data_IF_076101960946
#
_entry.id   IF_076101960946
#
_cell.length_a   1.000
_cell.length_b   1.000
_cell.length_c   1.000
_cell.angle_alpha   90.00
_cell.angle_beta   90.00
_cell.angle_gamma   90.00
#
_symmetry.space_group_name_H-M   'P 1'
#
loop_
_entity.id
_entity.type
_entity.pdbx_description
1 polymer ?
#
# COMPACT_ATOMS: atom_id res chain seq x y z
N UNK A 1 -71.22 -8.24 58.97
CA UNK A 1 -70.46 -10.11 58.29
C UNK A 1 -70.66 -9.81 57.48
N UNK A 2 -69.88 -9.86 56.19
CA UNK A 2 -70.02 -10.39 54.67
C UNK A 2 -68.78 -11.13 54.73
N UNK A 3 -68.52 -12.63 54.35
CA UNK A 3 -67.88 -13.34 54.02
C UNK A 3 -67.50 -13.18 52.33
N UNK A 4 -65.91 -13.00 52.38
CA UNK A 4 -64.96 -12.67 51.22
C UNK A 4 -64.80 -13.87 50.72
N UNK A 5 -65.42 -14.40 49.46
CA UNK A 5 -65.18 -15.20 48.63
C UNK A 5 -63.57 -15.40 47.83
N UNK A 6 -63.01 -15.88 48.07
CA UNK A 6 -61.47 -15.67 47.34
C UNK A 6 -61.29 -16.53 45.88
N UNK A 7 -61.57 -16.37 44.88
CA UNK A 7 -61.72 -16.97 43.70
C UNK A 7 -59.92 -17.60 43.63
N UNK A 8 -59.67 -18.53 43.08
CA UNK A 8 -58.39 -18.94 43.10
C UNK A 8 -58.52 -19.51 41.43
N UNK A 9 -57.86 -18.42 40.99
CA UNK A 9 -57.31 -18.30 39.94
C UNK A 9 -56.59 -18.65 38.79
N UNK A 10 -56.87 -20.45 39.03
CA UNK A 10 -55.79 -21.41 38.06
C UNK A 10 -55.45 -21.15 36.82
N UNK A 11 -53.98 -20.03 36.73
CA UNK A 11 -53.81 -20.04 35.69
C UNK A 11 -53.16 -21.43 34.96
N UNK A 12 -53.74 -22.33 33.73
CA UNK A 12 -52.91 -22.92 32.99
C UNK A 12 -51.91 -22.34 32.34
N UNK A 13 -50.74 -22.46 32.43
CA UNK A 13 -49.61 -22.48 31.48
C UNK A 13 -49.89 -23.52 30.56
N UNK A 14 -50.61 -23.42 29.00
CA UNK A 14 -50.49 -23.72 27.76
C UNK A 14 -49.14 -23.48 27.42
N UNK A 15 -47.99 -24.50 27.43
CA UNK A 15 -47.10 -24.28 26.62
C UNK A 15 -47.57 -23.66 25.42
N UNK A 16 -47.40 -22.67 24.92
CA UNK A 16 -47.54 -22.10 23.50
C UNK A 16 -46.57 -23.05 22.77
N UNK A 17 -47.29 -23.62 21.89
CA UNK A 17 -46.27 -24.27 20.95
C UNK A 17 -45.92 -22.89 19.63
N UNK A 18 -44.41 -23.52 19.74
CA UNK A 18 -43.93 -21.61 18.91
C UNK A 18 -43.51 -22.21 17.46
N UNK A 19 -44.89 -20.99 17.02
CA UNK A 19 -45.08 -21.26 15.22
C UNK A 19 -43.56 -21.08 14.45
N UNK A 20 -43.68 -22.50 13.54
CA UNK A 20 -42.51 -22.28 12.09
C UNK A 20 -42.57 -20.62 11.91
N UNK A 21 -40.72 -21.11 11.77
CA UNK A 21 -40.12 -19.68 11.16
C UNK A 21 -41.26 -18.80 10.39
N UNK A 22 -41.04 -17.70 10.66
CA UNK A 22 -42.20 -16.12 9.68
C UNK A 22 -41.18 -15.87 8.73
N UNK A 23 -41.54 -15.21 7.56
CA UNK A 23 -40.98 -14.36 6.33
C UNK A 23 -40.60 -13.19 7.30
N UNK A 24 -39.08 -12.88 6.56
CA UNK A 24 -38.61 -11.66 7.21
C UNK A 24 -38.20 -11.79 8.94
N UNK A 25 -38.12 -13.28 9.51
CA UNK A 25 -37.76 -13.50 11.41
C UNK A 25 -36.57 -12.78 11.51
N UNK A 26 -35.54 -13.64 10.12
CA UNK A 26 -34.30 -12.99 10.37
C UNK A 26 -33.74 -12.16 9.91
N UNK A 27 -34.33 -11.38 9.16
CA UNK A 27 -33.97 -10.33 8.53
C UNK A 27 -32.65 -9.56 8.97
N UNK A 28 -33.13 -9.11 10.33
CA UNK A 28 -32.26 -8.07 11.09
C UNK A 28 -30.61 -9.06 10.76
N UNK A 29 -30.52 -9.92 11.26
CA UNK A 29 -29.62 -11.15 11.75
C UNK A 29 -29.23 -11.13 10.03
N UNK A 30 -29.90 -11.36 9.05
CA UNK A 30 -28.84 -11.15 8.00
C UNK A 30 -28.89 -10.18 7.02
N UNK A 31 -29.34 -9.25 7.60
CA UNK A 31 -28.96 -7.82 7.26
C UNK A 31 -27.32 -7.51 8.42
N UNK A 32 -26.95 -8.05 8.93
CA UNK A 32 -25.63 -8.03 10.02
C UNK A 32 -24.44 -9.17 9.32
N UNK A 33 -25.31 -9.77 8.60
CA UNK A 33 -24.01 -10.74 7.21
C UNK A 33 -23.77 -9.88 6.64
N UNK A 34 -24.85 -8.68 5.88
CA UNK A 34 -24.38 -8.29 4.70
C UNK A 34 -23.10 -7.24 4.66
N UNK A 35 -22.37 -6.38 5.43
CA UNK A 35 -21.66 -6.21 5.66
C UNK A 35 -20.33 -6.84 5.34
N UNK A 36 -19.88 -7.89 5.69
CA UNK A 36 -19.04 -9.01 5.59
C UNK A 36 -19.03 -9.24 4.40
N UNK A 37 -20.64 -9.83 3.60
CA UNK A 37 -20.81 -10.18 2.50
C UNK A 37 -20.30 -9.60 1.49
N UNK A 38 -20.87 -8.35 1.77
CA UNK A 38 -20.45 -6.85 0.58
C UNK A 38 -18.90 -6.54 0.43
N UNK A 39 -18.06 -6.73 1.77
CA UNK A 39 -16.45 -7.14 1.72
C UNK A 39 -15.61 -7.86 0.95
N UNK A 40 -16.42 -9.06 1.16
CA UNK A 40 -16.27 -10.50 0.28
C UNK A 40 -16.12 -10.56 -0.97
N UNK A 41 -17.08 -9.87 -1.24
CA UNK A 41 -17.82 -9.62 -2.62
C UNK A 41 -17.36 -8.74 -3.21
N UNK A 42 -16.77 -8.15 -3.06
CA UNK A 42 -15.96 -6.62 -3.66
C UNK A 42 -14.81 -7.06 -4.25
N UNK A 43 -14.85 -5.85 -5.64
CA UNK A 43 -13.62 -5.89 -6.64
C UNK A 43 -12.15 -5.21 -5.99
N UNK A 44 -11.00 -6.05 -5.61
CA UNK A 44 -10.09 -5.06 -5.52
C UNK A 44 -9.92 -4.14 -6.66
N UNK A 45 -8.82 -2.83 -5.68
CA UNK A 45 -8.88 -1.83 -6.25
C UNK A 45 -7.83 -2.24 -7.56
N UNK A 46 -8.29 -1.82 -8.80
CA UNK A 46 -7.30 -1.32 -9.66
C UNK A 46 -6.57 -0.52 -9.71
N UNK A 47 -4.73 -1.01 -9.16
CA UNK A 47 -4.05 -0.13 -8.71
C UNK A 47 -3.10 -0.40 -10.14
N UNK A 48 -2.62 0.69 -10.79
CA UNK A 48 -1.58 0.93 -11.62
C UNK A 48 -0.55 1.71 -11.76
N UNK A 49 0.27 1.39 -12.19
CA UNK A 49 1.67 2.63 -11.87
C UNK A 49 2.50 3.03 -13.25
N UNK A 50 1.98 4.27 -13.91
CA UNK A 50 3.26 4.10 -15.10
C UNK A 50 3.51 5.31 -14.95
N UNK A 51 4.74 4.63 -14.77
CA UNK A 51 6.37 5.95 -14.66
C UNK A 51 7.17 5.99 -15.42
N UNK A 52 8.22 6.71 -15.51
CA UNK A 52 9.16 6.69 -16.44
C UNK A 52 10.71 6.13 -15.77
N UNK A 53 10.11 5.80 -14.92
CA UNK A 53 11.64 5.09 -13.94
C UNK A 53 12.29 4.20 -14.45
N UNK A 54 11.99 3.31 -15.04
CA UNK A 54 12.54 2.31 -16.24
C UNK A 54 13.64 3.39 -16.79
N UNK A 55 13.11 4.27 -17.77
CA UNK A 55 13.77 5.09 -18.66
C UNK A 55 15.00 6.19 -18.12
N UNK A 56 14.44 6.62 -16.69
CA UNK A 56 15.20 7.45 -16.40
C UNK A 56 16.07 6.62 -15.75
N UNK A 57 16.25 5.59 -14.86
CA UNK A 57 17.22 4.53 -14.50
C UNK A 57 18.13 4.37 -15.95
N UNK A 58 18.05 4.28 -17.31
CA UNK A 58 18.36 3.26 -17.92
C UNK A 58 19.21 4.49 -18.19
N UNK A 59 18.55 6.12 -18.46
CA UNK A 59 19.50 7.19 -19.13
C UNK A 59 20.70 7.98 -17.82
N UNK A 60 20.40 7.72 -16.44
CA UNK A 60 20.85 7.69 -15.55
C UNK A 60 22.53 6.88 -15.68
N UNK A 61 22.44 5.54 -15.55
CA UNK A 61 23.10 4.54 -15.89
C UNK A 61 23.79 4.52 -17.37
N UNK A 62 23.31 5.10 -18.11
CA UNK A 62 23.94 5.46 -20.06
C UNK A 62 25.23 6.48 -19.40
N UNK A 63 24.78 7.48 -18.29
CA UNK A 63 25.30 8.54 -18.18
C UNK A 63 26.76 8.32 -17.45
N UNK A 64 26.16 7.22 -16.77
CA UNK A 64 27.77 6.27 -15.31
C UNK A 64 28.63 5.83 -16.34
N UNK A 65 27.90 5.06 -17.31
CA UNK A 65 29.28 4.07 -18.62
C UNK A 65 29.73 5.11 -19.10
N UNK A 66 29.66 6.63 -19.43
CA UNK A 66 30.24 6.87 -20.08
C UNK A 66 30.80 7.83 -19.55
N UNK A 67 30.97 8.59 -18.73
CA UNK A 67 32.17 9.06 -17.33
C UNK A 67 32.97 7.95 -17.05
N UNK A 68 32.35 6.76 -16.86
CA UNK A 68 33.39 6.04 -15.70
C UNK A 68 34.39 5.60 -16.87
N UNK A 69 35.89 4.72 -16.37
CA UNK A 69 36.96 4.26 -16.89
C UNK A 69 36.55 3.57 -17.84
N UNK A 70 37.46 3.29 -18.95
CA UNK A 70 36.51 2.24 -20.53
C UNK A 70 37.18 0.91 -19.86
N UNK A 71 37.86 0.63 -18.57
CA UNK A 71 38.13 -0.68 -18.36
C UNK A 71 36.88 -1.48 -17.46
N UNK A 72 36.17 -0.38 -16.51
CA UNK A 72 35.05 -1.20 -16.63
C UNK A 72 34.35 -1.41 -17.27
N UNK A 73 33.72 -0.67 -18.52
CA UNK A 73 32.76 -0.52 -19.33
C UNK A 73 33.22 -1.67 -20.30
N UNK A 74 34.68 -2.25 -20.24
CA UNK A 74 34.93 -3.35 -21.27
C UNK A 74 34.66 -4.74 -20.59
N UNK A 75 34.47 -4.04 -19.19
CA UNK A 75 34.01 -6.14 -18.30
C UNK A 75 32.65 -6.48 -18.57
N UNK A 76 32.06 -5.20 -18.97
CA UNK A 76 30.62 -5.95 -19.31
C UNK A 76 30.27 -6.48 -20.51
N UNK A 77 30.96 -7.76 -20.88
CA UNK A 77 31.24 -8.17 -22.21
C UNK A 77 30.00 -9.23 -22.50
N UNK A 78 28.92 -8.97 -21.53
CA UNK A 78 27.68 -10.46 -21.73
C UNK A 78 26.81 -9.48 -22.08
N UNK A 79 25.74 -9.07 -23.62
CA UNK A 79 25.12 -8.48 -23.68
C UNK A 79 23.80 -9.12 -23.22
N UNK A 80 23.45 -10.46 -22.67
CA UNK A 80 21.97 -10.61 -21.92
C UNK A 80 21.93 -10.68 -20.56
N UNK A 81 20.93 -10.96 -19.95
CA UNK A 81 20.58 -11.04 -18.44
C UNK A 81 21.66 -12.18 -17.62
N UNK A 82 21.68 -11.25 -16.62
CA UNK A 82 22.46 -12.04 -15.72
C UNK A 82 22.21 -13.71 -15.55
N UNK A 83 20.94 -13.51 -15.31
CA UNK A 83 20.37 -15.56 -15.21
C UNK A 83 21.07 -16.07 -16.61
N UNK A 84 21.57 -15.21 -17.60
CA UNK A 84 21.26 -16.33 -18.90
C UNK A 84 22.68 -16.38 -18.88
N UNK A 85 23.93 -15.54 -18.10
CA UNK A 85 25.44 -15.21 -18.12
C UNK A 85 25.81 -16.80 -18.28
N UNK A 86 26.97 -17.54 -18.41
CA UNK A 86 28.00 -18.27 -17.95
C UNK A 86 28.71 -18.53 -16.44
N UNK A 87 28.34 -19.47 -16.03
CA UNK A 87 28.88 -19.80 -14.55
C UNK A 87 30.18 -18.88 -14.25
N UNK A 88 30.94 -19.21 -15.23
CA UNK A 88 32.46 -18.68 -15.12
C UNK A 88 32.34 -17.14 -14.52
N UNK A 89 31.31 -16.58 -15.77
CA UNK A 89 31.24 -14.94 -15.97
C UNK A 89 31.07 -14.47 -14.36
N UNK A 90 29.85 -15.30 -14.20
CA UNK A 90 29.28 -15.15 -12.55
C UNK A 90 30.06 -14.80 -11.47
N UNK A 91 31.04 -16.47 -11.52
CA UNK A 91 31.85 -16.36 -10.54
C UNK A 91 33.39 -15.48 -10.67
N UNK A 92 33.52 -14.94 -11.67
CA UNK A 92 34.50 -13.84 -11.97
C UNK A 92 33.99 -12.32 -11.09
N UNK A 93 32.82 -12.47 -11.28
CA UNK A 93 32.10 -10.67 -10.64
C UNK A 93 31.19 -11.10 -9.42
N UNK A 94 31.52 -11.57 -8.36
CA UNK A 94 30.97 -11.85 -7.12
C UNK A 94 29.67 -9.77 -6.99
N UNK A 95 28.70 -10.21 -6.56
CA UNK A 95 27.80 -9.37 -6.28
C UNK A 95 27.24 -8.50 -7.63
N UNK A 96 27.46 -8.95 -8.98
CA UNK A 96 27.37 -8.11 -9.97
C UNK A 96 25.44 -8.55 -9.87
N UNK A 97 25.30 -9.06 -9.70
CA UNK A 97 23.83 -9.54 -9.76
C UNK A 97 22.91 -8.75 -10.23
N UNK A 98 22.75 -8.33 -8.80
CA UNK A 98 21.53 -7.03 -8.66
C UNK A 98 21.83 -5.73 -9.89
N UNK A 99 22.91 -5.84 -10.56
CA UNK A 99 23.02 -4.76 -11.64
C UNK A 99 23.30 -4.88 -12.94
N UNK A 100 23.82 -5.73 -13.22
CA UNK A 100 24.82 -6.72 -14.21
C UNK A 100 23.66 -6.22 -15.21
N UNK A 101 21.90 -6.26 -15.23
CA UNK A 101 21.18 -6.39 -16.34
C UNK A 101 21.01 -4.47 -16.66
N UNK A 102 21.36 -3.88 -15.39
CA UNK A 102 20.57 -2.08 -15.86
C UNK A 102 22.20 -2.12 -16.58
N UNK A 103 23.58 -2.32 -16.39
CA UNK A 103 24.64 -2.00 -17.26
C UNK A 103 24.45 -2.59 -18.10
N UNK A 104 24.34 -3.82 -18.74
CA UNK A 104 24.11 -4.41 -20.58
C UNK A 104 22.95 -3.17 -20.78
N UNK A 105 21.57 -3.08 -20.40
CA UNK A 105 20.81 -2.66 -21.13
C UNK A 105 21.09 -1.03 -21.31
N UNK A 106 22.03 -0.47 -20.10
CA UNK A 106 22.90 1.24 -20.50
C UNK A 106 23.95 0.94 -21.47
N UNK A 107 24.78 -0.04 -21.64
CA UNK A 107 25.43 -0.78 -22.97
C UNK A 107 25.41 -0.41 -24.08
N UNK A 108 23.71 -0.72 -24.44
CA UNK A 108 23.57 -0.77 -25.95
C UNK A 108 23.29 0.33 -25.87
N UNK A 109 22.55 1.21 -24.75
CA UNK A 109 21.85 3.13 -25.15
C UNK A 109 23.43 3.64 -25.77
N UNK A 110 24.55 3.52 -24.63
CA UNK A 110 25.38 4.42 -25.25
C UNK A 110 26.57 3.70 -26.25
N UNK A 111 26.31 2.59 -27.25
CA UNK A 111 27.09 2.03 -28.35
C UNK A 111 26.07 1.76 -29.79
N UNK A 112 24.67 1.92 -29.41
CA UNK A 112 23.68 1.79 -30.48
C UNK A 112 23.40 3.41 -30.93
N UNK A 113 22.34 2.75 -31.59
CA UNK A 113 21.67 4.30 -32.05
C UNK A 113 21.32 5.89 -31.33
N UNK A 114 21.44 5.55 -30.07
CA UNK A 114 21.36 6.71 -28.73
C UNK A 114 22.41 7.41 -28.50
N UNK A 115 23.89 6.90 -28.84
CA UNK A 115 24.94 7.27 -28.54
C UNK A 115 25.12 8.68 -28.38
N UNK A 116 24.46 9.23 -29.26
CA UNK A 116 24.47 10.94 -29.91
C UNK A 116 23.43 11.61 -28.20
N UNK A 117 22.90 10.92 -27.68
CA UNK A 117 22.05 11.45 -26.35
C UNK A 117 23.21 11.88 -25.22
N UNK A 118 24.15 10.98 -25.32
CA UNK A 118 25.55 10.43 -24.11
C UNK A 118 26.61 11.61 -24.53
N UNK A 119 26.67 11.66 -26.31
CA UNK A 119 27.92 11.99 -26.54
C UNK A 119 28.84 12.97 -25.78
N UNK A 120 28.34 13.85 -25.18
CA UNK A 120 28.49 15.21 -24.62
C UNK A 120 29.13 14.98 -22.96
N UNK A 121 28.91 14.29 -22.42
CA UNK A 121 29.38 13.30 -20.77
C UNK A 121 30.95 12.98 -21.13
N UNK A 122 31.14 12.56 -22.43
CA UNK A 122 32.48 11.99 -23.00
C UNK A 122 33.78 13.27 -22.45
N UNK A 123 33.20 14.06 -22.82
CA UNK A 123 34.08 15.60 -22.06
C UNK A 123 34.49 15.61 -20.72
N UNK A 124 33.65 14.33 -19.60
CA UNK A 124 34.29 14.61 -18.50
C UNK A 124 35.09 13.36 -18.15
N UNK A 125 35.28 12.84 -19.12
CA UNK A 125 36.04 11.17 -18.59
C UNK A 125 37.71 11.45 -18.68
N UNK A 126 38.01 10.66 -17.12
CA UNK A 126 39.05 11.03 -16.15
C UNK A 126 38.80 12.28 -15.17
N UNK A 127 37.93 12.99 -15.40
CA UNK A 127 37.03 14.14 -14.24
C UNK A 127 37.20 13.27 -13.37
N UNK A 128 37.99 13.02 -12.26
CA UNK A 128 37.52 12.23 -10.93
C UNK A 128 36.40 12.70 -9.96
N UNK A 129 36.23 13.80 -10.22
CA UNK A 129 35.59 14.95 -9.15
C UNK A 129 33.80 14.76 -10.17
N UNK A 130 33.86 14.81 -11.27
CA UNK A 130 32.66 14.44 -11.93
C UNK A 130 32.47 12.50 -11.76
N UNK A 131 33.48 12.53 -12.09
CA UNK A 131 32.79 10.49 -11.75
C UNK A 131 32.38 10.05 -10.77
N UNK A 132 32.94 10.66 -9.76
CA UNK A 132 32.62 10.39 -8.43
C UNK A 132 31.21 10.91 -7.95
N UNK A 133 30.68 12.61 -8.51
CA UNK A 133 29.12 12.94 -8.33
C UNK A 133 28.08 11.74 -8.72
N UNK A 134 28.62 11.70 -10.43
CA UNK A 134 28.36 10.70 -11.05
C UNK A 134 27.54 9.47 -10.82
N UNK A 135 28.37 8.89 -10.27
CA UNK A 135 29.14 7.10 -9.21
C UNK A 135 28.00 7.44 -8.48
N UNK A 136 27.64 8.32 -6.95
CA UNK A 136 26.87 8.33 -6.62
C UNK A 136 25.48 8.42 -7.18
N UNK A 137 25.57 9.86 -7.95
CA UNK A 137 23.59 9.53 -8.43
C UNK A 137 23.59 8.15 -8.75
N UNK A 138 24.30 7.08 -9.60
CA UNK A 138 23.70 5.89 -10.17
C UNK A 138 23.59 5.26 -9.27
N UNK A 139 23.91 5.11 -8.53
CA UNK A 139 24.43 4.00 -7.42
C UNK A 139 23.17 4.44 -6.43
N UNK A 140 22.03 5.65 -6.16
CA UNK A 140 20.60 5.74 -5.82
C UNK A 140 20.10 5.17 -6.72
N UNK A 141 20.16 5.58 -8.01
CA UNK A 141 19.67 4.95 -9.24
C UNK A 141 19.46 3.46 -9.47
N UNK A 142 20.51 2.70 -9.26
CA UNK A 142 20.52 1.49 -8.83
C UNK A 142 19.50 1.06 -7.75
N UNK A 143 20.03 1.33 -6.75
CA UNK A 143 18.99 0.99 -5.72
C UNK A 143 17.43 0.92 -5.70
N UNK A 144 17.14 2.34 -6.03
CA UNK A 144 15.57 2.31 -6.48
C UNK A 144 15.30 1.40 -7.50
N UNK A 145 15.90 1.27 -8.41
CA UNK A 145 15.73 0.42 -9.86
C UNK A 145 15.16 -1.05 -9.05
N UNK A 146 16.44 -1.36 -8.39
CA UNK A 146 16.15 -2.42 -7.96
C UNK A 146 15.10 -3.55 -6.50
N UNK A 147 14.48 -2.27 -6.01
CA UNK A 147 13.09 -2.65 -5.40
C UNK A 147 11.94 -2.07 -6.67
N UNK A 148 11.97 -1.78 -7.61
CA UNK A 148 10.89 -1.57 -8.49
C UNK A 148 10.02 -2.70 -8.62
N UNK A 149 11.23 -4.01 -8.94
CA UNK A 149 10.63 -5.10 -9.24
C UNK A 149 9.34 -5.90 -8.25
N UNK A 150 9.92 -5.93 -7.18
CA UNK A 150 9.22 -6.11 -6.24
C UNK A 150 7.94 -5.55 -5.93
N UNK A 151 8.01 -4.05 -5.55
CA UNK A 151 6.82 -3.14 -5.24
C UNK A 151 5.46 -3.55 -6.75
N UNK A 152 5.98 -3.48 -7.70
CA UNK A 152 5.02 -3.34 -8.98
C UNK A 152 4.96 -5.08 -8.84
N UNK A 153 5.38 -5.88 -8.19
CA UNK A 153 4.55 -7.16 -7.89
C UNK A 153 3.42 -7.41 -7.10
N UNK A 154 3.83 -6.56 -5.99
CA UNK A 154 2.82 -6.32 -4.82
C UNK A 154 1.40 -5.47 -5.23
N UNK A 155 1.43 -4.58 -6.56
CA UNK A 155 0.52 -4.38 -6.62
C UNK A 155 -1.06 -5.48 -7.56
N UNK A 156 -0.22 -6.65 -7.64
CA UNK A 156 -1.11 -7.82 -7.87
C UNK A 156 -2.18 -7.47 -7.21
N UNK A 157 -3.77 -8.73 -8.02
CA UNK A 157 -4.35 -8.75 -6.94
C UNK A 157 -4.84 -10.26 -6.31
N UNK A 158 -4.12 -11.12 -7.14
CA UNK A 158 -3.71 -12.57 -6.63
C UNK A 158 -3.89 -13.00 -5.29
N UNK A 159 -3.62 -12.23 -4.38
CA UNK A 159 -3.14 -12.41 -2.60
C UNK A 159 -4.50 -11.94 -2.01
N UNK A 160 -5.58 -10.44 -2.72
CA UNK A 160 -6.64 -10.17 -1.90
C UNK A 160 -7.59 -11.16 -2.82
N UNK A 161 -7.68 -11.73 -4.25
CA UNK A 161 -8.82 -12.60 -4.53
C UNK A 161 -8.77 -13.80 -3.89
N UNK A 162 -8.00 -14.48 -3.83
CA UNK A 162 -7.58 -15.80 -3.35
C UNK A 162 -8.19 -15.54 -1.80
N UNK A 163 -7.80 -14.46 -0.88
CA UNK A 163 -8.25 -14.60 0.86
C UNK A 163 -10.19 -14.47 0.17
N UNK A 164 -10.07 -13.22 -0.31
CA UNK A 164 -11.93 -13.10 -0.31
C UNK A 164 -12.25 -14.29 -0.65
N UNK A 165 -12.15 -15.22 -1.66
CA UNK A 165 -12.61 -16.69 -1.91
C UNK A 165 -12.98 -17.09 -1.31
N UNK A 166 -11.80 -17.26 -0.09
CA UNK A 166 -11.55 -18.51 1.20
C UNK A 166 -12.56 -17.88 2.06
N UNK A 167 -12.95 -16.67 2.47
CA UNK A 167 -13.98 -15.78 3.22
C UNK A 167 -14.99 -16.23 2.51
N UNK A 168 -15.56 -16.41 1.62
CA UNK A 168 -17.21 -16.84 1.12
C UNK A 168 -17.17 -18.27 1.03
N UNK A 169 -15.97 -19.31 0.33
CA UNK A 169 -15.68 -20.68 0.37
C UNK A 169 -15.58 -21.20 1.61
N UNK A 170 -14.91 -20.88 1.99
CA UNK A 170 -13.83 -21.59 3.21
C UNK A 170 -12.53 -22.16 2.58
N UNK A 171 -11.84 -23.25 3.35
CA UNK A 171 -10.74 -23.40 2.79
C UNK A 171 -10.74 -24.73 1.23
N UNK A 172 -12.04 -24.83 1.53
CA UNK A 172 -12.29 -25.78 -0.19
C UNK A 172 -12.38 -24.58 -1.58
N UNK A 173 -11.96 -23.25 -1.46
CA UNK A 173 -11.90 -22.54 -2.05
C UNK A 173 -11.58 -22.64 -3.52
N UNK A 174 -13.15 -22.65 -4.15
CA UNK A 174 -13.14 -22.68 -5.81
C UNK A 174 -14.52 -21.97 -6.19
N UNK A 175 -14.83 -20.49 -6.40
CA UNK A 175 -16.44 -20.65 -7.52
C UNK A 175 -15.46 -20.84 -8.61
N UNK A 176 -14.93 -21.73 -9.29
CA UNK A 176 -14.90 -22.15 -10.77
C UNK A 176 -16.57 -21.89 -11.06
N UNK A 177 -16.63 -20.99 -12.07
CA UNK A 177 -18.08 -20.98 -12.44
C UNK A 177 -18.69 -22.51 -13.16
N UNK A 178 -19.57 -22.62 -13.16
CA UNK A 178 -20.68 -24.30 -13.29
C UNK A 178 -19.81 -25.41 -12.13
N UNK A 179 -18.85 -24.97 -10.80
CA UNK A 179 -18.80 -26.10 -10.24
C UNK A 179 -19.82 -25.84 -8.71
N UNK A 180 -20.48 -27.22 -8.34
CA UNK A 180 -21.38 -27.36 -7.15
C UNK A 180 -20.98 -26.43 -6.01
N UNK A 181 -21.52 -25.92 -5.21
CA UNK A 181 -21.08 -25.37 -4.26
C UNK A 181 -22.22 -26.40 -3.17
N UNK A 182 -21.62 -27.15 -2.41
CA UNK A 182 -22.14 -28.01 -1.90
C UNK A 182 -21.46 -28.15 -0.09
N UNK A 183 -21.94 -28.61 1.05
CA UNK A 183 -21.43 -29.12 2.08
C UNK A 183 -21.12 -30.54 2.23
N UNK A 184 -21.61 -31.77 1.11
CA UNK A 184 -21.72 -32.96 1.18
C UNK A 184 -22.35 -33.46 2.26
N UNK A 185 -21.80 -34.45 2.91
CA UNK A 185 -22.57 -35.20 3.70
C UNK A 185 -22.74 -34.78 5.36
N UNK A 186 -22.04 -33.50 5.57
CA UNK A 186 -21.77 -32.63 6.35
C UNK A 186 -23.59 -31.54 6.30
N UNK A 187 -24.04 -31.82 5.34
CA UNK A 187 -25.51 -31.05 5.37
C UNK A 187 -26.38 -31.60 5.86
N UNK A 188 -26.34 -33.20 5.61
CA UNK A 188 -27.28 -33.61 5.99
C UNK A 188 -27.76 -34.01 7.50
N UNK A 189 -26.70 -33.43 8.59
CA UNK A 189 -26.95 -33.06 9.49
C UNK A 189 -26.85 -31.55 9.92
N UNK A 190 -27.19 -30.80 9.47
CA UNK A 190 -27.34 -29.05 9.13
C UNK A 190 -27.47 -28.49 10.99
N UNK A 191 -28.32 -29.42 11.99
CA UNK A 191 -27.84 -29.07 13.48
C UNK A 191 -26.28 -29.59 13.97
N UNK A 192 -25.37 -30.60 13.61
CA UNK A 192 -24.22 -30.55 13.56
C UNK A 192 -23.26 -29.17 12.85
N UNK A 193 -23.77 -28.79 11.76
CA UNK A 193 -22.87 -27.31 11.23
C UNK A 193 -23.12 -26.24 11.48
N UNK A 194 -24.52 -26.08 11.77
CA UNK A 194 -24.91 -24.71 11.69
C UNK A 194 -24.88 -24.65 13.74
N UNK A 195 -24.74 -25.15 14.69
CA UNK A 195 -25.20 -24.80 15.84
C UNK A 195 -24.13 -25.84 16.80
N UNK A 196 -23.32 -26.58 15.80
CA UNK A 196 -22.38 -27.73 16.75
C UNK A 196 -23.44 -28.80 17.54
N UNK A 197 -24.20 -29.15 16.82
CA UNK A 197 -24.63 -30.35 17.66
C UNK A 197 -23.53 -31.55 17.80
N UNK A 198 -23.12 -32.32 18.68
CA UNK A 198 -22.27 -33.21 19.05
C UNK A 198 -21.03 -33.44 17.81
N UNK A 199 -20.45 -32.30 17.65
CA UNK A 199 -19.51 -32.23 16.01
C UNK A 199 -18.67 -32.51 16.49
N UNK A 200 -17.61 -33.31 15.36
CA UNK A 200 -16.36 -34.09 15.53
C UNK A 200 -15.48 -33.24 15.28
N UNK A 201 -14.10 -32.91 15.46
CA UNK A 201 -13.25 -31.83 15.07
C UNK A 201 -12.78 -31.75 13.81
N UNK A 202 -13.00 -32.89 12.70
CA UNK A 202 -13.21 -32.43 11.40
C UNK A 202 -14.32 -32.19 10.71
N UNK A 203 -15.38 -31.88 11.56
CA UNK A 203 -16.90 -31.49 10.96
C UNK A 203 -16.62 -29.73 10.73
N UNK A 204 -17.13 -29.45 9.42
CA UNK A 204 -17.48 -28.12 8.96
C UNK A 204 -18.34 -27.08 10.54
N UNK A 205 -18.49 -25.89 10.64
CA UNK A 205 -18.13 -25.31 11.47
C UNK A 205 -19.06 -23.57 11.26
N UNK A 206 -19.62 -22.91 12.00
CA UNK A 206 -20.00 -21.67 11.69
C UNK A 206 -18.87 -20.88 11.66
N UNK A 207 -18.63 -20.33 11.00
CA UNK A 207 -17.70 -19.47 10.90
C UNK A 207 -16.40 -19.92 9.79
N UNK A 208 -17.15 -20.95 9.71
CA UNK A 208 -15.88 -21.68 8.50
C UNK A 208 -15.87 -20.88 7.31
N UNK A 209 -17.09 -20.34 6.66
CA UNK A 209 -16.87 -19.59 5.69
C UNK A 209 -18.28 -19.05 5.05
N UNK A 210 -18.47 -17.75 5.06
CA UNK A 210 -19.52 -16.49 4.70
C UNK A 210 -21.14 -17.33 3.86
N UNK A 211 -20.96 -18.54 3.06
CA UNK A 211 -22.04 -18.99 2.25
C UNK A 211 -22.37 -19.81 3.23
N UNK A 212 -21.59 -20.50 4.00
CA UNK A 212 -22.26 -21.60 5.06
C UNK A 212 -23.07 -21.36 6.35
N UNK A 213 -22.61 -19.95 6.98
CA UNK A 213 -23.15 -18.99 7.87
C UNK A 213 -24.73 -18.66 7.44
N UNK A 214 -24.56 -18.08 5.29
CA UNK A 214 -25.69 -17.53 5.63
C UNK A 214 -26.61 -18.72 4.74
N UNK A 215 -25.99 -19.35 4.49
CA UNK A 215 -26.89 -20.80 4.20
C UNK A 215 -27.86 -21.53 5.16
N UNK A 216 -26.97 -21.71 6.72
CA UNK A 216 -27.69 -22.15 7.70
C UNK A 216 -28.79 -21.16 8.22
N UNK A 217 -28.79 -20.00 7.74
CA UNK A 217 -29.55 -18.60 8.90
C UNK A 217 -30.96 -18.32 7.78
N UNK A 218 -30.23 -18.76 6.14
CA UNK A 218 -31.29 -18.87 5.68
C UNK A 218 -32.12 -19.39 4.47
N UNK A 219 -31.53 -20.78 4.55
CA UNK A 219 -32.49 -21.59 3.87
C UNK A 219 -33.26 -22.51 5.10
N UNK A 220 -34.15 -23.04 4.48
CA UNK A 220 -35.36 -23.43 5.24
C UNK A 220 -34.88 -25.16 5.65
N UNK A 221 -35.39 -25.36 7.08
CA UNK A 221 -35.61 -27.43 7.39
C UNK A 221 -37.00 -27.60 6.75
N UNK A 222 -37.11 -29.05 7.17
CA UNK A 222 -38.66 -29.32 7.23
C UNK A 222 -39.66 -28.93 7.32
N UNK A 223 -40.51 -28.51 7.10
CA UNK A 223 -42.02 -28.05 6.94
C UNK A 223 -42.13 -26.75 7.52
N UNK A 224 -41.32 -25.56 6.24
CA UNK A 224 -41.34 -24.45 7.29
C UNK A 224 -42.75 -23.65 6.52
N UNK A 225 -43.26 -22.13 6.82
CA UNK A 225 -44.31 -21.27 6.84
C UNK A 225 -43.74 -20.20 6.30
N UNK A 226 -42.05 -19.90 6.34
CA UNK A 226 -41.51 -18.51 5.64
C UNK A 226 -41.22 -19.12 4.02
N UNK A 227 -41.24 -20.53 3.44
CA UNK A 227 -40.90 -20.60 1.85
C UNK A 227 -39.80 -20.28 1.76
N UNK A 228 -38.47 -20.00 2.58
CA UNK A 228 -37.26 -19.70 2.31
C UNK A 228 -36.73 -18.00 2.14
N UNK A 229 -38.38 -17.70 2.72
CA UNK A 229 -38.54 -15.97 2.64
C UNK A 229 -37.78 -15.61 4.34
N UNK A 230 -36.96 -15.92 5.26
CA UNK A 230 -36.94 -16.21 6.54
C UNK A 230 -35.83 -14.48 6.67
N UNK A 231 -35.02 -14.32 5.77
CA UNK A 231 -33.85 -13.50 5.87
C UNK A 231 -34.39 -12.24 5.07
N UNK A 232 -35.05 -12.70 3.86
CA UNK A 232 -35.54 -11.36 2.87
C UNK A 232 -36.65 -11.90 1.97
N UNK A 233 -37.49 -11.29 1.58
CA UNK A 233 -38.71 -11.19 0.92
C UNK A 233 -38.31 -12.04 -0.08
N UNK A 234 -37.12 -11.96 -1.04
CA UNK A 234 -36.68 -12.46 -2.55
C UNK A 234 -35.57 -12.87 -2.38
N UNK A 235 -35.30 -13.53 -1.10
CA UNK A 235 -34.31 -14.61 -0.83
C UNK A 235 -34.99 -15.83 -1.25
N UNK A 236 -35.52 -16.12 -1.50
CA UNK A 236 -36.37 -17.46 -1.99
C UNK A 236 -35.76 -18.48 -2.58
N UNK A 237 -34.98 -19.90 -3.18
CA UNK A 237 -34.83 -20.41 -3.86
C UNK A 237 -35.85 -20.95 -4.20
N UNK A 238 -36.67 -21.28 -5.63
CA UNK A 238 -37.69 -22.47 -6.05
C UNK A 238 -37.93 -23.57 -6.05
N UNK A 239 -36.38 -24.12 -6.88
CA UNK A 239 -36.20 -25.32 -7.29
C UNK A 239 -35.55 -26.39 -6.73
N UNK A 240 -34.62 -26.48 -5.74
CA UNK A 240 -33.62 -27.92 -4.93
C UNK A 240 -33.56 -26.83 -3.54
N UNK A 241 -32.54 -25.87 -3.41
CA UNK A 241 -32.09 -25.78 -1.75
C UNK A 241 -32.58 -25.48 -0.90
N UNK A 242 -33.39 -24.43 -1.00
CA UNK A 242 -34.30 -24.50 0.26
C UNK A 242 -35.22 -25.88 0.41
N UNK A 243 -35.53 -26.89 -0.32
CA UNK A 243 -36.55 -27.94 -0.53
C UNK A 243 -35.98 -29.43 0.46
N UNK A 244 -34.61 -28.93 -0.15
CA UNK A 244 -33.90 -30.55 0.21
C UNK A 244 -33.38 -30.60 1.97
N UNK A 245 -33.87 -30.27 2.97
CA UNK A 245 -33.88 -30.86 3.89
C UNK A 245 -33.35 -32.04 4.50
N UNK A 246 -32.08 -32.45 4.52
CA UNK A 246 -31.30 -33.35 4.71
C UNK A 246 -30.43 -34.34 3.34
N UNK A 247 -30.44 -33.76 2.59
CA UNK A 247 -29.63 -34.04 0.89
C UNK A 247 -28.35 -33.52 0.82
N UNK A 248 -27.46 -34.82 0.55
CA UNK A 248 -26.05 -34.34 0.61
C UNK A 248 -25.57 -33.69 -0.97
N UNK A 249 -26.45 -33.67 -1.32
CA UNK A 249 -26.07 -33.34 -3.04
C UNK A 249 -26.89 -32.26 -3.32
N UNK A 250 -27.12 -31.03 -2.22
CA UNK A 250 -27.45 -29.50 -3.08
C UNK A 250 -26.61 -28.70 -3.17
N UNK A 251 -26.93 -27.70 -4.47
CA UNK A 251 -25.92 -26.78 -4.71
C UNK A 251 -26.43 -25.40 -4.00
N UNK A 252 -25.96 -24.91 -3.40
CA UNK A 252 -26.36 -23.65 -2.77
C UNK A 252 -26.00 -22.28 -3.70
N UNK A 253 -25.37 -22.50 -5.24
CA UNK A 253 -24.96 -21.38 -5.83
C UNK A 253 -26.34 -20.52 -6.35
N UNK A 254 -27.39 -20.68 -6.42
CA UNK A 254 -28.58 -20.58 -6.99
C UNK A 254 -28.82 -19.67 -5.40
N UNK A 255 -29.06 -19.89 -4.18
CA UNK A 255 -29.34 -19.58 -3.30
C UNK A 255 -28.27 -18.35 -2.64
N UNK A 256 -27.21 -18.44 -2.95
CA UNK A 256 -26.23 -17.87 -2.28
C UNK A 256 -26.05 -16.41 -3.06
N UNK A 257 -25.94 -16.72 -4.94
CA UNK A 257 -26.44 -15.35 -5.55
C UNK A 257 -27.48 -14.86 -5.28
N UNK A 258 -28.89 -15.05 -4.63
CA UNK A 258 -29.86 -14.03 -3.95
C UNK A 258 -29.44 -13.32 -3.02
N UNK A 259 -28.72 -14.26 -2.12
CA UNK A 259 -28.70 -13.89 -0.68
C UNK A 259 -27.54 -12.21 -1.29
N UNK A 260 -26.42 -12.58 -2.00
CA UNK A 260 -25.30 -11.66 -2.33
C UNK A 260 -26.50 -10.56 -3.00
N UNK A 261 -27.60 -10.25 -3.83
CA UNK A 261 -28.32 -9.34 -4.57
C UNK A 261 -29.16 -8.92 -3.24
N UNK A 262 -29.61 -9.70 -2.45
CA UNK A 262 -30.14 -9.03 -1.48
C UNK A 262 -29.05 -8.21 -0.39
N UNK A 263 -28.35 -8.22 -0.27
CA UNK A 263 -26.97 -7.48 0.73
C UNK A 263 -26.46 -6.40 -0.94
N UNK A 264 -26.46 -6.32 -1.73
CA UNK A 264 -26.33 -5.52 -2.62
C UNK A 264 -27.14 -4.36 -2.65
N UNK A 265 -28.72 -5.11 -2.64
CA UNK A 265 -29.81 -3.93 -2.68
C UNK A 265 -29.88 -3.01 -0.84
N UNK A 266 -30.12 -3.89 -0.34
CA UNK A 266 -29.48 -3.23 1.20
C UNK A 266 -28.84 -1.97 1.58
N UNK A 267 -27.17 -2.48 1.11
CA UNK A 267 -26.06 -1.68 1.69
C UNK A 267 -25.20 -1.21 0.29
N UNK A 268 -24.49 -0.06 0.38
CA UNK A 268 -23.42 0.24 -0.66
C UNK A 268 -22.08 -0.65 -0.03
N UNK A 269 -21.36 -1.33 -0.92
CA UNK A 269 -20.08 -2.19 -0.50
C UNK A 269 -18.88 -0.42 -0.10
N UNK A 270 -18.07 -0.57 1.04
CA UNK A 270 -17.22 -0.29 1.41
C UNK A 270 -15.73 -0.35 0.96
N UNK A 271 -14.70 0.79 0.82
CA UNK A 271 -13.58 0.40 0.77
C UNK A 271 -12.95 -1.42 1.01
N UNK A 272 -12.37 -2.30 0.67
CA UNK A 272 -11.88 -3.02 1.58
C UNK A 272 -10.15 -2.69 2.40
N UNK A 273 -10.76 -2.61 3.59
CA UNK A 273 -9.87 -1.61 4.88
C UNK A 273 -10.23 -2.48 5.77
N UNK A 274 -9.11 -2.48 6.64
CA UNK A 274 -9.02 -3.36 8.02
C UNK A 274 -10.26 -2.74 9.36
N UNK A 275 -10.13 -1.47 8.79
CA UNK A 275 -11.49 -0.70 9.53
C UNK A 275 -12.72 -1.20 9.29
N UNK A 276 -13.10 -1.23 8.01
CA UNK A 276 -14.23 -1.97 7.83
C UNK A 276 -14.61 -3.02 7.98
N UNK A 277 -13.65 -4.14 8.00
CA UNK A 277 -13.63 -5.54 8.39
C UNK A 277 -14.32 -5.33 10.00
N UNK A 278 -13.47 -4.51 10.77
CA UNK A 278 -13.58 -4.68 11.87
C UNK A 278 -15.33 -4.22 12.34
N UNK A 279 -15.50 -2.61 11.08
CA UNK A 279 -17.12 -2.35 11.60
C UNK A 279 -17.98 -3.87 11.11
N UNK A 280 -17.69 -4.56 10.16
CA UNK A 280 -18.38 -5.66 10.08
C UNK A 280 -18.51 -6.47 10.97
N UNK A 281 -17.48 -7.27 11.41
CA UNK A 281 -17.74 -7.99 12.77
C UNK A 281 -18.44 -7.13 13.94
N UNK A 282 -18.13 -5.91 13.86
CA UNK A 282 -19.26 -5.37 14.88
C UNK A 282 -20.64 -5.57 14.91
N UNK A 283 -21.08 -4.85 13.91
CA UNK A 283 -22.44 -5.69 13.49
C UNK A 283 -22.70 -6.62 13.40
N UNK A 284 -22.11 -8.06 13.49
CA UNK A 284 -22.51 -9.02 13.24
C UNK A 284 -22.57 -9.78 14.70
N UNK A 285 -21.48 -9.05 15.89
CA UNK A 285 -21.05 -8.97 17.13
C UNK A 285 -22.47 -8.45 17.76
N UNK A 286 -22.88 -7.33 17.79
CA UNK A 286 -24.36 -6.96 17.65
C UNK A 286 -25.36 -7.71 17.46
N UNK A 287 -25.51 -8.43 16.52
CA UNK A 287 -26.57 -9.07 16.13
C UNK A 287 -26.63 -10.84 16.97
N UNK A 288 -25.63 -10.95 17.71
CA UNK A 288 -26.02 -12.07 18.45
C UNK A 288 -26.89 -11.88 19.93
N UNK A 289 -27.49 -13.07 19.74
CA UNK A 289 -28.06 -13.37 20.73
C UNK A 289 -27.32 -14.21 21.96
N UNK A 290 -27.47 -13.58 23.06
CA UNK A 290 -27.67 -14.59 24.14
C UNK A 290 -28.63 -15.37 24.97
N UNK A 291 -28.28 -16.62 25.48
CA UNK A 291 -28.86 -17.17 25.93
C UNK A 291 -29.70 -16.34 26.80
N UNK A 292 -31.39 -17.05 26.94
CA UNK A 292 -32.43 -16.50 28.04
C UNK A 292 -32.38 -17.13 29.05
N UNK A 293 -33.20 -17.03 30.14
CA UNK A 293 -33.58 -18.32 30.87
C UNK A 293 -34.31 -19.36 30.29
N UNK A 294 -34.72 -19.38 29.02
CA UNK A 294 -35.39 -20.84 28.77
C UNK A 294 -34.56 -21.26 27.59
N UNK A 295 -33.75 -20.29 26.90
CA UNK A 295 -33.10 -21.17 26.17
C UNK A 295 -31.17 -21.47 26.67
N UNK A 296 -30.80 -22.21 27.35
CA UNK A 296 -30.07 -22.98 28.02
C UNK A 296 -28.47 -23.59 27.67
N UNK A 297 -28.90 -24.02 26.11
CA UNK A 297 -28.01 -25.18 24.96
C UNK A 297 -26.68 -23.97 24.42
N UNK A 298 -27.60 -22.40 23.80
CA UNK A 298 -26.44 -21.60 22.87
C UNK A 298 -26.16 -20.36 23.89
N UNK A 299 -24.81 -19.57 23.35
CA UNK A 299 -24.61 -18.48 23.09
C UNK A 299 -24.67 -17.81 21.97
N UNK A 300 -24.71 -16.60 21.66
CA UNK A 300 -23.49 -16.07 20.61
C UNK A 300 -24.36 -16.74 19.69
N UNK A 301 -26.08 -16.53 19.85
CA UNK A 301 -26.68 -17.02 18.61
C UNK A 301 -27.01 -15.93 17.59
N UNK A 302 -26.93 -15.91 15.81
CA UNK A 302 -27.04 -15.25 15.17
C UNK A 302 -28.46 -16.23 14.57
N UNK A 303 -29.49 -15.16 14.30
CA UNK A 303 -30.97 -15.66 14.08
C UNK A 303 -31.88 -16.41 14.88
N UNK A 304 -33.11 -17.32 15.13
CA UNK A 304 -33.75 -17.68 15.61
C UNK A 304 -33.84 -18.87 15.88
N UNK A 305 -33.71 -19.28 17.62
CA UNK A 305 -34.25 -20.61 18.38
C UNK A 305 -35.18 -20.55 18.98
N UNK A 306 -36.25 -21.48 19.01
CA UNK A 306 -37.99 -21.82 19.46
C UNK A 306 -37.35 -22.54 20.93
N UNK A 307 -38.29 -22.38 21.83
CA UNK A 307 -38.02 -23.80 23.23
C UNK A 307 -36.64 -23.21 23.77
N UNK A 308 -35.96 -24.30 24.15
CA UNK A 308 -34.44 -24.10 24.94
C UNK A 308 -33.15 -24.71 24.17
N UNK A 309 -33.39 -25.05 22.39
CA UNK A 309 -32.65 -25.10 21.67
C UNK A 309 -32.04 -25.91 21.46
N UNK A 310 -32.86 -27.58 22.23
CA UNK A 310 -31.78 -28.32 22.24
C UNK A 310 -31.36 -29.47 21.48
N UNK A 311 -32.14 -28.81 20.37
CA UNK A 311 -31.81 -29.51 18.74
C UNK A 311 -31.62 -28.94 17.77
N UNK A 312 -30.73 -27.82 18.08
CA UNK A 312 -30.28 -27.05 17.16
C UNK A 312 -30.65 -26.51 16.14
N UNK A 313 -29.66 -25.59 15.19
CA UNK A 313 -30.21 -25.54 13.98
C UNK A 313 -30.70 -25.86 12.80
N UNK A 314 -31.58 -26.41 12.71
CA UNK A 314 -32.29 -27.30 11.45
C UNK A 314 -32.63 -26.42 10.20
N UNK A 315 -32.74 -25.20 10.36
CA UNK A 315 -33.41 -24.10 9.01
C UNK A 315 -35.05 -24.02 9.43
N UNK A 316 -35.62 -24.16 10.78
CA UNK A 316 -37.18 -23.99 11.16
C UNK A 316 -37.14 -23.91 13.00
N UNK A 317 -37.53 -22.52 12.98
CA UNK A 317 -37.64 -22.12 14.46
C UNK A 317 -39.18 -22.49 14.85
N UNK A 318 -38.87 -24.15 15.41
CA UNK A 318 -40.45 -24.61 15.63
C UNK A 318 -39.98 -25.94 16.74
N UNK A 319 -40.76 -26.17 18.15
CA UNK A 319 -40.28 -26.65 19.14
C UNK A 319 -38.94 -26.32 19.94
N UNK A 320 -37.68 -26.98 19.72
CA UNK A 320 -36.52 -26.69 20.29
C UNK A 320 -35.69 -26.44 18.90
N UNK A 321 -36.30 -26.26 18.13
CA UNK A 321 -35.10 -26.46 16.59
C UNK A 321 -34.96 -24.72 16.42
N UNK A 322 -33.60 -24.31 15.31
CA UNK A 322 -33.52 -23.05 15.19
C UNK A 322 -33.26 -22.71 13.78
N UNK A 323 -33.53 -21.59 13.19
CA UNK A 323 -33.00 -20.83 12.19
C UNK A 323 -31.91 -20.07 12.49
N UNK A 324 -30.60 -20.86 12.70
CA UNK A 324 -29.68 -19.51 13.26
C UNK A 324 -28.31 -20.57 12.58
N UNK A 325 -27.26 -19.27 13.53
CA UNK A 325 -25.73 -19.84 12.97
C UNK A 325 -25.30 -19.30 14.36
N UNK A 326 -24.67 -20.76 15.55
CA UNK A 326 -24.40 -20.72 16.69
C UNK A 326 -22.66 -20.11 16.75
N UNK A 327 -22.25 -19.32 17.17
CA UNK A 327 -21.04 -19.22 17.40
C UNK A 327 -20.02 -19.84 18.97
N UNK A 328 -19.91 -20.57 19.04
CA UNK A 328 -19.66 -21.54 20.02
C UNK A 328 -18.93 -20.44 21.10
N UNK A 329 -17.50 -19.79 20.54
CA UNK A 329 -16.94 -18.43 21.57
C UNK A 329 -17.09 -17.42 21.08
N UNK A 330 -18.17 -17.03 20.28
CA UNK A 330 -18.47 -15.98 19.67
C UNK A 330 -17.50 -15.32 18.27
N UNK A 331 -17.28 -13.85 17.88
CA UNK A 331 -16.35 -14.23 16.98
C UNK A 331 -15.10 -14.13 17.46
N UNK A 332 -14.63 -15.21 17.97
CA UNK A 332 -13.31 -14.88 17.76
C UNK A 332 -12.19 -15.01 16.26
N UNK A 333 -11.22 -14.45 16.50
CA UNK A 333 -9.98 -14.67 15.48
C UNK A 333 -8.86 -16.22 16.05
N UNK A 334 -9.13 -16.42 16.65
CA UNK A 334 -7.83 -17.32 17.23
C UNK A 334 -8.84 -18.36 18.01
N UNK A 335 -8.16 -19.82 18.05
CA UNK A 335 -7.95 -20.78 18.45
C UNK A 335 -8.90 -21.87 18.19
N UNK A 336 -9.72 -22.62 18.18
CA UNK A 336 -10.24 -23.92 17.73
C UNK A 336 -11.57 -23.75 16.74
N UNK A 337 -12.17 -22.78 18.00
CA UNK A 337 -13.37 -21.87 17.46
C UNK A 337 -13.71 -20.69 16.98
N UNK A 338 -12.28 -20.23 16.20
CA UNK A 338 -12.02 -19.21 15.52
C UNK A 338 -13.09 -19.34 14.29
N UNK A 339 -13.45 -18.26 13.89
CA UNK A 339 -14.15 -17.20 12.69
C UNK A 339 -13.27 -17.04 11.45
N UNK A 340 -13.34 -18.35 10.57
CA UNK A 340 -12.14 -18.27 9.64
C UNK A 340 -12.16 -16.88 8.44
N UNK A 341 -13.51 -17.19 8.22
CA UNK A 341 -13.96 -16.08 7.06
C UNK A 341 -13.41 -14.38 7.76
N UNK A 342 -13.98 -14.24 9.06
CA UNK A 342 -13.16 -13.18 9.71
C UNK A 342 -11.74 -12.94 9.69
N UNK A 343 -10.60 -14.16 9.60
CA UNK A 343 -9.48 -13.80 9.67
C UNK A 343 -9.76 -13.87 8.26
N UNK A 344 -9.76 -14.22 7.58
CA UNK A 344 -9.88 -14.02 5.89
C UNK A 344 -10.26 -12.87 5.13
N UNK A 345 -11.22 -11.83 5.64
CA UNK A 345 -11.37 -10.65 5.40
C UNK A 345 -10.28 -9.72 5.92
N UNK A 346 -9.64 -10.00 7.18
CA UNK A 346 -8.53 -9.48 7.70
C UNK A 346 -7.49 -9.46 7.34
N UNK A 347 -7.15 -11.03 6.71
CA UNK A 347 -5.88 -10.73 5.63
C UNK A 347 -5.76 -10.14 4.09
N UNK A 348 -7.28 -10.32 3.57
CA UNK A 348 -8.00 -9.72 2.16
C UNK A 348 -7.51 -8.29 2.58
N UNK A 349 -8.01 -7.65 3.67
CA UNK A 349 -7.68 -6.02 3.91
C UNK A 349 -6.23 -6.09 3.99
N UNK A 350 -5.55 -6.32 4.77
CA UNK A 350 -4.06 -6.46 4.86
C UNK A 350 -2.97 -6.46 3.53
N UNK A 351 -3.53 -7.47 3.18
CA UNK A 351 -2.98 -7.44 1.37
C UNK A 351 -3.22 -5.86 0.63
N UNK A 352 -4.62 -6.42 0.28
CA UNK A 352 -5.12 -4.61 -0.08
C UNK A 352 -4.28 -3.07 0.57
N UNK A 353 -4.31 -3.24 2.02
CA UNK A 353 -3.05 -1.92 2.24
C UNK A 353 -1.83 -2.49 1.76
N UNK A 354 -1.45 -3.25 1.59
CA UNK A 354 0.00 -3.47 1.14
C UNK A 354 0.23 -3.41 0.04
N UNK A 355 -0.77 -3.30 -1.19
CA UNK A 355 -0.87 -2.53 -2.64
C UNK A 355 -0.84 -1.14 -2.83
N UNK A 356 -1.83 -0.50 -2.16
CA UNK A 356 -2.02 0.82 -1.84
C UNK A 356 -0.12 0.96 -1.08
N UNK A 357 0.18 1.08 -0.28
CA UNK A 357 1.73 1.06 0.30
C UNK A 357 2.41 1.04 -1.16
N UNK A 358 2.40 0.16 -1.30
CA UNK A 358 3.59 -0.08 -2.83
C UNK A 358 3.43 0.84 -3.67
N UNK A 359 1.72 1.34 -4.17
CA UNK A 359 1.62 2.44 -5.27
C UNK A 359 2.16 3.44 -4.59
N UNK A 360 2.17 3.89 -3.60
CA UNK A 360 2.59 5.32 -3.09
C UNK A 360 4.15 5.04 -2.61
N UNK A 361 4.82 4.04 -2.62
CA UNK A 361 6.69 4.12 -3.00
C UNK A 361 6.80 4.08 -4.61
N UNK A 362 6.02 3.32 -5.02
CA UNK A 362 6.53 3.23 -6.23
C UNK A 362 6.51 4.85 -6.73
N UNK A 363 5.32 5.83 -6.52
CA UNK A 363 5.51 7.10 -6.92
C UNK A 363 6.30 7.67 -6.24
N UNK A 364 6.88 7.85 -4.94
CA UNK A 364 8.14 8.38 -3.84
C UNK A 364 9.28 8.12 -4.71
N UNK A 365 9.68 6.80 -5.64
CA UNK A 365 10.60 6.62 -6.22
C UNK A 365 10.54 7.15 -7.40
N UNK A 366 9.71 6.85 -8.10
CA UNK A 366 9.50 8.06 -9.54
C UNK A 366 9.92 9.15 -9.24
N UNK A 367 9.52 9.95 -8.31
CA UNK A 367 9.41 10.95 -8.02
C UNK A 367 11.08 11.14 -7.48
N UNK A 368 11.74 10.16 -7.27
CA UNK A 368 13.04 10.43 -6.32
C UNK A 368 14.23 9.93 -7.83
N UNK A 369 13.99 9.42 -8.53
CA UNK A 369 14.45 8.80 -9.82
C UNK A 369 14.98 10.68 -10.93
N UNK A 370 12.93 10.70 -10.98
CA UNK A 370 13.45 12.34 -11.48
C UNK A 370 14.16 13.39 -10.79
N UNK A 371 14.19 13.30 -9.72
CA UNK A 371 15.04 14.36 -9.02
C UNK A 371 16.84 14.04 -9.24
N UNK A 372 16.98 13.11 -9.01
CA UNK A 372 18.05 12.45 -9.47
C UNK A 372 18.59 12.44 -10.95
N UNK A 373 17.84 12.84 -12.32
CA UNK A 373 18.17 13.19 -13.09
C UNK A 373 18.24 14.63 -14.16
N UNK A 374 17.28 15.44 -13.00
CA UNK A 374 17.84 16.69 -13.04
C UNK A 374 18.85 17.40 -12.20
N UNK A 375 19.47 16.39 -11.03
CA UNK A 375 20.71 16.38 -10.60
C UNK A 375 21.66 16.54 -11.15
N UNK A 376 20.99 15.17 -12.70
CA UNK A 376 22.61 15.33 -13.10
C UNK A 376 22.81 16.31 -14.54
N UNK A 377 21.36 16.47 -14.95
CA UNK A 377 21.27 17.89 -15.62
C UNK A 377 21.97 19.28 -15.49
N UNK A 378 21.71 19.81 -13.44
CA UNK A 378 22.25 20.58 -13.46
C UNK A 378 24.35 20.24 -13.08
N UNK A 379 24.78 18.74 -12.86
CA UNK A 379 25.45 18.82 -12.46
C UNK A 379 26.54 18.89 -14.02
N UNK A 380 26.16 18.66 -14.86
CA UNK A 380 26.28 18.47 -16.37
C UNK A 380 27.00 20.52 -16.37
N UNK A 381 25.47 21.11 -16.80
CA UNK A 381 25.91 22.53 -16.39
C UNK A 381 27.24 22.85 -15.50
N UNK A 382 27.33 22.88 -14.26
CA UNK A 382 27.87 23.32 -13.60
C UNK A 382 29.36 22.81 -14.39
N UNK A 383 29.76 21.57 -14.84
CA UNK A 383 31.02 21.21 -14.67
C UNK A 383 31.16 21.91 -16.62
N UNK A 384 30.44 22.06 -17.09
CA UNK A 384 30.73 22.85 -18.83
C UNK A 384 31.38 24.10 -18.11
N UNK A 385 30.32 24.69 -17.07
CA UNK A 385 30.96 26.51 -16.51
C UNK A 385 32.49 26.56 -16.01
N UNK A 386 32.65 25.40 -15.12
CA UNK A 386 33.75 25.49 -15.03
C UNK A 386 34.73 25.05 -15.72
N UNK A 387 34.65 24.31 -17.12
CA UNK A 387 35.53 24.12 -17.74
C UNK A 387 35.80 24.82 -18.97
N UNK A 388 34.99 26.19 -19.05
CA UNK A 388 34.71 27.36 -19.95
C UNK A 388 35.40 28.43 -19.13
N UNK A 389 35.53 28.27 -17.94
CA UNK A 389 36.59 29.52 -17.10
C UNK A 389 38.27 28.99 -17.13
N UNK A 390 38.48 27.42 -17.46
CA UNK A 390 39.62 27.24 -17.02
C UNK A 390 40.32 27.10 -18.04
N UNK A 391 39.68 27.36 -19.43
CA UNK A 391 40.12 27.99 -21.01
C UNK A 391 40.70 28.85 -21.25
N UNK A 392 40.43 29.89 -20.09
CA UNK A 392 40.59 31.78 -20.40
C UNK A 392 41.90 31.54 -19.81
N UNK A 393 42.80 30.48 -18.61
CA UNK A 393 43.84 30.83 -17.99
C UNK A 393 44.85 29.71 -18.39
N UNK A 394 45.15 29.93 -19.78
CA UNK A 394 46.47 29.76 -20.47
C UNK A 394 47.46 30.98 -21.32
N UNK A 395 47.32 31.35 -19.95
CA UNK A 395 48.64 32.27 -20.21
C UNK A 395 49.48 32.08 -18.80
N UNK A 396 51.13 31.92 -19.24
CA UNK A 396 51.70 31.34 -18.05
C UNK A 396 52.04 31.94 -17.35
N UNK A 397 51.70 31.51 -15.94
CA UNK A 397 51.77 32.45 -14.32
C UNK A 397 53.31 33.06 -14.40
N UNK A 398 53.45 33.93 -13.96
CA UNK A 398 54.21 33.97 -12.88
C UNK A 398 53.31 34.18 -11.22
N UNK A 399 53.75 32.83 -10.33
CA UNK A 399 53.86 33.45 -8.67
C UNK A 399 52.56 34.04 -8.24
N UNK A 400 51.75 32.99 -8.06
CA UNK A 400 51.00 33.75 -6.55
C UNK A 400 51.68 34.52 -5.37
N UNK A 401 51.52 35.85 -4.89
CA UNK A 401 51.82 36.61 -3.78
C UNK A 401 52.15 38.17 -4.27
N UNK A 402 51.10 38.82 -5.15
CA UNK A 402 50.83 40.39 -4.97
C UNK A 402 49.54 40.94 -4.91
N UNK A 403 48.48 40.08 -5.21
CA UNK A 403 47.03 40.97 -5.67
C UNK A 403 46.34 41.65 -3.98
N UNK A 404 47.09 41.81 -2.89
CA UNK A 404 47.01 42.93 -1.52
C UNK A 404 48.07 43.98 -1.94
N UNK A 405 49.13 44.12 -2.25
CA UNK A 405 49.65 45.28 -2.34
C UNK A 405 49.52 46.16 -3.31
N UNK A 406 49.36 45.83 -4.81
CA UNK A 406 49.07 46.51 -5.57
C UNK A 406 47.67 47.28 -5.76
N UNK A 407 47.38 46.95 -5.05
CA UNK A 407 45.34 47.91 -5.18
C UNK A 407 46.05 48.85 -3.80
N UNK A 408 46.53 49.08 -3.07
CA UNK A 408 47.00 49.75 -1.68
C UNK A 408 48.00 50.73 -2.84
N UNK A 409 49.25 49.92 -3.37
CA UNK A 409 49.93 51.30 -4.29
C UNK A 409 49.42 51.96 -5.12
N UNK A 410 48.29 51.57 -6.05
CA UNK A 410 48.08 52.23 -6.80
C UNK A 410 46.63 53.38 -6.02
N UNK A 411 45.98 53.07 -5.27
CA UNK A 411 45.02 53.62 -4.89
C UNK A 411 45.98 55.23 -3.76
N UNK A 412 47.32 54.48 -3.51
CA UNK A 412 48.00 55.67 -2.71
C UNK A 412 48.65 56.94 -4.02
N UNK A 413 48.61 56.30 -4.90
CA UNK A 413 49.33 57.25 -5.93
C UNK A 413 48.45 58.05 -6.70
N UNK A 414 46.61 57.75 -6.23
CA UNK A 414 45.65 58.27 -6.80
C UNK A 414 45.69 59.64 -5.49
N UNK A 415 45.56 58.95 -4.50
CA UNK A 415 45.18 60.40 -3.77
C UNK A 415 46.71 61.48 -3.73
N UNK A 416 47.94 60.76 -3.93
CA UNK A 416 48.85 61.54 -3.66
C UNK A 416 49.05 62.65 -5.32
N UNK A 417 48.20 62.28 -6.48
CA UNK A 417 47.76 63.40 -7.82
C UNK A 417 47.38 64.39 -7.63
N UNK A 418 46.57 64.36 -5.71
CA UNK A 418 45.74 65.44 -5.47
C UNK A 418 46.41 66.79 -4.93
N UNK A 419 46.69 67.50 -5.77
CA UNK A 419 47.58 69.12 -5.15
C UNK A 419 46.72 69.77 -4.03
N UNK A 420 45.45 69.61 -4.00
CA UNK A 420 44.45 70.73 -3.91
C UNK A 420 43.61 69.89 -2.43
N UNK A 421 43.83 70.49 -1.32
CA UNK A 421 43.18 70.19 0.38
C UNK A 421 41.74 69.91 -0.19
N UNK A 422 40.97 70.79 -0.75
CA UNK A 422 39.43 70.93 -0.56
C UNK A 422 39.24 69.63 -1.50
N UNK A 423 40.26 69.28 -2.73
CA UNK A 423 39.42 67.83 -3.18
C UNK A 423 40.22 66.88 -2.92
N UNK A 424 40.85 66.82 -1.80
CA UNK A 424 41.65 65.44 -0.93
C UNK A 424 40.96 65.34 0.12
N UNK A 425 39.83 66.47 0.85
CA UNK A 425 38.74 66.37 1.71
C UNK A 425 37.69 65.49 1.20
N UNK A 426 37.15 65.66 0.12
CA UNK A 426 36.14 65.51 -0.68
C UNK A 426 36.19 63.98 -1.14
N UNK A 427 37.73 63.57 -0.88
CA UNK A 427 37.55 61.69 -1.75
C UNK A 427 37.53 61.00 -0.05
N UNK A 428 36.44 60.43 -0.01
CA UNK A 428 36.54 59.69 1.56
C UNK A 428 37.15 58.67 1.36
N UNK A 429 38.53 57.99 0.77
CA UNK A 429 39.50 57.47 0.38
C UNK A 429 41.07 57.95 1.03
N UNK A 430 41.28 59.57 0.97
CA UNK A 430 42.30 60.11 1.16
C UNK A 430 41.88 60.80 2.04
N UNK A 431 43.17 61.58 2.69
CA UNK A 431 42.87 62.46 3.92
C UNK A 431 44.67 63.50 3.49
N UNK A 432 44.20 64.62 4.12
CA UNK A 432 45.19 66.25 4.17
C UNK A 432 46.08 65.85 4.92
N UNK A 433 47.39 66.26 5.01
CA UNK A 433 48.60 66.23 5.41
C UNK A 433 48.94 67.54 5.62
N UNK A 434 49.11 68.82 5.90
CA UNK A 434 49.54 70.08 5.56
C UNK A 434 50.94 70.29 6.08
N UNK A 435 51.68 68.96 6.94
CA UNK A 435 53.22 69.06 7.47
C UNK A 435 54.21 68.16 7.05
N UNK A 436 53.41 67.41 5.72
CA UNK A 436 53.94 66.85 4.66
C UNK A 436 55.32 67.68 3.72
N UNK A 437 56.50 67.46 4.14
CA UNK A 437 57.43 68.51 3.36
C UNK A 437 57.67 68.06 1.71
N UNK A 438 56.53 66.84 1.22
CA UNK A 438 56.98 66.53 0.05
C UNK A 438 55.41 67.26 -0.87
N UNK A 439 55.01 68.36 -1.56
CA UNK A 439 54.00 68.50 -1.62
C UNK A 439 53.20 67.65 -2.51
N UNK A 440 53.79 66.84 -3.27
CA UNK A 440 53.37 65.49 -4.17
C UNK A 440 52.45 64.87 -3.52
N UNK A 441 52.82 64.62 -2.02
CA UNK A 441 52.45 63.54 -0.45
C UNK A 441 51.58 64.19 0.26
N UNK A 442 51.12 65.64 -0.10
CA UNK A 442 49.71 66.10 1.09
C UNK A 442 48.72 65.57 1.19
N UNK A 443 48.02 64.83 0.21
CA UNK A 443 47.39 64.14 0.00
C UNK A 443 47.66 62.62 0.30
N UNK A 444 47.18 61.40 1.13
CA UNK A 444 47.54 60.16 1.13
C UNK A 444 46.18 59.28 1.88
N UNK A 445 46.60 58.21 1.24
CA UNK A 445 45.49 57.34 1.21
C UNK A 445 45.18 56.95 2.96
N UNK A 446 43.78 57.13 3.61
CA UNK A 446 43.28 57.39 5.24
C UNK A 446 43.27 55.75 5.38
N UNK A 447 43.05 55.75 6.27
CA UNK A 447 42.98 54.18 7.30
C UNK A 447 41.79 53.64 6.86
N UNK A 448 40.53 54.37 6.57
CA UNK A 448 39.39 53.68 6.12
C UNK A 448 39.92 53.17 4.72
N UNK A 449 39.92 54.05 3.32
CA UNK A 449 40.27 53.80 2.42
C UNK A 449 41.93 52.39 2.34
N UNK A 450 42.36 52.23 3.36
CA UNK A 450 43.30 50.97 3.52
C UNK A 450 42.30 49.60 3.65
N UNK A 451 41.31 50.14 4.64
CA UNK A 451 40.06 48.97 4.95
C UNK A 451 39.13 48.29 3.65
N UNK A 452 39.00 49.53 3.14
CA UNK A 452 38.01 49.58 2.02
C UNK A 452 38.76 48.56 0.74
N UNK A 453 40.02 48.76 0.67
CA UNK A 453 40.70 48.16 -0.63
C UNK A 453 40.88 46.74 -0.22
N UNK A 454 41.15 46.66 1.03
CA UNK A 454 40.85 45.09 1.26
C UNK A 454 39.90 44.28 1.61
N UNK A 455 38.63 44.61 1.21
CA UNK A 455 37.33 43.74 1.28
C UNK A 455 36.67 43.56 -0.51
N UNK A 456 36.83 42.04 -0.69
CA UNK A 456 36.03 41.94 -2.01
C UNK A 456 34.90 42.01 -1.98
N UNK A 457 34.47 42.02 -3.78
CA UNK A 457 33.31 42.36 -3.72
C UNK A 457 32.18 41.54 -3.75
N UNK A 458 31.11 41.51 -2.92
CA UNK A 458 30.22 40.64 -3.04
C UNK A 458 29.25 40.77 -4.31
N UNK A 459 29.08 39.52 -4.76
CA UNK A 459 27.94 39.35 -5.53
C UNK A 459 27.17 38.41 -5.30
N UNK A 460 26.16 39.02 -4.65
CA UNK A 460 24.46 38.65 -5.00
C UNK A 460 23.88 38.78 -6.35
N UNK A 461 22.98 38.24 -6.46
CA UNK A 461 22.04 37.65 -7.75
C UNK A 461 22.57 36.86 -8.90
N UNK A 462 22.00 35.58 -9.03
CA UNK A 462 20.96 35.24 -9.28
C UNK A 462 20.68 34.17 -8.43
#
# INVERSE_FOLDING_TARGET
MKPAIWAVLVVAFASRAEGNSAKGENAAAFAALCQPIRLATSTPSNLQHQDNADSITATITAINLNVADDTFTKKIEHDKTWQSAPEEYKNARPGWDKYHDTWVTAKKEITGDNKHKYANWNSFKGNKAAQEQVAHIAEEAFTINSELSGLRKTLGTTEVKAELDKAINGPNGETAAGKTIDFGTSWANRAKICSQTARDGSSLKPGTSLLLDSICLCTMGGNNADAGKACCDNCDETQTADKDSGSINVNFRAKWNKLVEACNKLIKTEALTISAVQRAANAVASALGQKTATQTNYDNVLGTIAGDGSTGCKGNKASNEGKCVVYKSGLTTEGPDAVQWLRHLQAAAQAEESRNNALRQLETKANRLASLNKTLERLFLALRHTATTSETAHTPAPAAAKSTKATKEETEKECNKIGKEADCKANPKCTWNPEEKDETKKCTLSEEGKQHSSRKPSRDRW
#
